data_IF_420966140624
#
_entry.id   IF_420966140624
#
_cell.length_a   1.000
_cell.length_b   1.000
_cell.length_c   1.000
_cell.angle_alpha   90.00
_cell.angle_beta   90.00
_cell.angle_gamma   90.00
#
_symmetry.space_group_name_H-M   'P 1'
#
loop_
_entity.id
_entity.type
_entity.pdbx_description
1 polymer ?
#
# COMPACT_ATOMS: atom_id res chain seq x y z
N UNK A 1 22.72 -3.11 2.70
CA UNK A 1 23.25 -2.26 1.79
C UNK A 1 23.41 -2.90 0.73
N UNK A 2 24.44 -4.06 0.47
CA UNK A 2 24.78 -4.85 -0.51
C UNK A 2 24.22 -5.28 -1.37
N UNK A 3 22.91 -5.62 -1.22
CA UNK A 3 21.70 -5.78 -2.51
C UNK A 3 21.73 -4.66 -3.56
N UNK A 4 21.61 -3.37 -2.61
CA UNK A 4 21.47 -1.92 -3.48
C UNK A 4 22.98 -1.58 -4.83
N UNK A 5 24.28 -1.91 -3.95
CA UNK A 5 25.75 -1.50 -4.50
C UNK A 5 25.00 -2.86 -5.62
N UNK A 6 24.99 -3.98 -5.45
CA UNK A 6 25.24 -4.63 -6.63
C UNK A 6 25.01 -4.21 -7.92
N UNK A 7 23.73 -3.49 -8.00
CA UNK A 7 23.23 -3.13 -9.25
C UNK A 7 23.63 -2.09 -9.61
N UNK A 8 24.41 -0.85 -8.91
CA UNK A 8 24.96 0.60 -8.90
C UNK A 8 25.38 0.57 -10.28
N UNK A 9 25.41 1.38 -11.47
CA UNK A 9 25.68 1.94 -12.49
C UNK A 9 25.19 0.57 -13.81
N UNK A 10 24.56 0.13 -13.23
CA UNK A 10 23.81 -1.25 -14.26
C UNK A 10 22.88 -0.57 -15.06
N UNK A 11 22.31 -1.35 -16.50
CA UNK A 11 21.10 -0.74 -17.32
C UNK A 11 19.64 -0.65 -16.75
N UNK A 12 18.81 -0.78 -16.89
CA UNK A 12 17.55 -1.33 -16.49
C UNK A 12 17.46 -2.31 -16.96
N UNK A 13 17.71 -2.52 -17.94
CA UNK A 13 17.62 -4.13 -19.24
C UNK A 13 18.16 -5.17 -18.33
N UNK A 14 19.57 -4.92 -17.85
CA UNK A 14 20.63 -5.68 -17.45
C UNK A 14 19.68 -6.30 -16.05
N UNK A 15 19.48 -5.22 -14.79
CA UNK A 15 18.93 -5.44 -13.45
C UNK A 15 17.24 -6.25 -13.48
N UNK A 16 16.86 -5.50 -14.39
CA UNK A 16 15.38 -6.60 -14.77
C UNK A 16 15.86 -7.98 -15.55
N UNK A 17 17.16 -8.22 -16.29
CA UNK A 17 17.33 -9.44 -16.37
C UNK A 17 17.71 -10.53 -15.51
N UNK A 18 18.47 -9.66 -14.61
CA UNK A 18 18.80 -10.86 -13.38
C UNK A 18 17.72 -11.04 -12.19
N UNK A 19 17.30 -10.12 -12.25
CA UNK A 19 16.22 -10.37 -11.51
C UNK A 19 15.24 -11.35 -11.58
N UNK A 20 14.37 -10.97 -12.94
CA UNK A 20 13.85 -12.39 -13.40
C UNK A 20 14.54 -13.80 -13.90
N UNK A 21 16.02 -13.93 -14.04
CA UNK A 21 16.25 -14.81 -14.14
C UNK A 21 16.71 -15.41 -11.91
N UNK A 22 16.72 -14.67 -11.42
CA UNK A 22 16.65 -15.40 -9.97
C UNK A 22 15.50 -15.68 -9.62
N UNK A 23 14.27 -15.20 -9.86
CA UNK A 23 12.87 -15.25 -9.60
C UNK A 23 12.67 -17.05 -10.47
N UNK A 24 13.20 -17.45 -11.44
CA UNK A 24 13.02 -18.62 -12.35
C UNK A 24 14.20 -19.77 -11.60
N UNK A 25 14.92 -19.34 -11.19
CA UNK A 25 15.93 -20.21 -10.35
C UNK A 25 15.29 -20.68 -8.86
N UNK A 26 14.61 -20.21 -8.40
CA UNK A 26 13.81 -20.16 -7.04
C UNK A 26 12.68 -20.69 -7.05
N UNK A 27 11.71 -20.80 -8.28
CA UNK A 27 10.64 -21.34 -8.88
C UNK A 27 10.51 -22.50 -9.18
N UNK A 28 11.85 -23.09 -9.92
CA UNK A 28 11.34 -24.55 -10.49
C UNK A 28 10.77 -25.36 -9.52
N UNK A 29 10.99 -25.69 -8.39
CA UNK A 29 10.80 -26.34 -7.69
C UNK A 29 9.24 -26.10 -6.56
N UNK A 30 8.63 -25.17 -6.81
CA UNK A 30 7.58 -24.36 -6.21
C UNK A 30 6.37 -24.80 -6.57
N UNK A 31 5.54 -25.72 -5.84
CA UNK A 31 4.22 -26.44 -5.86
C UNK A 31 3.30 -24.78 -5.48
N UNK A 32 2.59 -24.61 -6.19
CA UNK A 32 1.29 -23.66 -6.12
C UNK A 32 -0.18 -24.64 -5.45
N UNK A 33 -0.81 -24.16 -4.35
CA UNK A 33 -2.05 -24.70 -3.81
C UNK A 33 -2.99 -24.23 -4.72
N UNK A 34 -4.17 -24.81 -5.14
CA UNK A 34 -5.20 -24.64 -5.67
C UNK A 34 -6.37 -23.82 -4.71
N UNK A 35 -6.52 -22.56 -4.51
CA UNK A 35 -7.47 -22.23 -3.66
C UNK A 35 -8.84 -21.73 -4.83
N UNK A 36 -10.02 -22.59 -5.11
CA UNK A 36 -11.12 -22.19 -5.34
C UNK A 36 -11.77 -21.38 -4.87
N UNK A 37 -12.12 -19.85 -5.19
CA UNK A 37 -12.80 -18.77 -5.08
C UNK A 37 -13.87 -18.59 -6.38
N UNK A 38 -15.18 -19.32 -5.88
CA UNK A 38 -16.11 -18.87 -6.81
C UNK A 38 -16.90 -17.61 -6.53
N UNK A 39 -17.14 -16.82 -6.04
CA UNK A 39 -17.89 -15.38 -5.84
C UNK A 39 -18.08 -14.63 -6.90
N UNK A 40 -18.58 -14.30 -7.01
CA UNK A 40 -18.57 -12.60 -8.32
C UNK A 40 -17.56 -12.44 -8.55
N UNK A 41 -18.04 -11.36 -6.98
CA UNK A 41 -16.31 -10.25 -6.46
C UNK A 41 -15.29 -11.32 -6.17
N UNK A 42 -15.04 -12.11 -5.95
CA UNK A 42 -13.91 -13.14 -6.17
C UNK A 42 -12.42 -12.40 -6.37
N UNK A 43 -12.76 -11.74 -7.72
CA UNK A 43 -11.52 -10.47 -7.69
C UNK A 43 -10.91 -9.27 -6.85
N UNK A 44 -12.15 -8.93 -6.80
CA UNK A 44 -11.58 -7.64 -5.29
C UNK A 44 -11.38 -7.97 -3.95
N UNK A 45 -12.24 -9.39 -3.32
CA UNK A 45 -11.95 -9.94 -2.44
C UNK A 45 -10.62 -10.46 -1.90
N UNK A 46 -10.27 -11.40 -2.98
CA UNK A 46 -9.02 -11.76 -2.93
C UNK A 46 -7.83 -11.50 -3.33
N UNK A 47 -7.72 -9.86 -4.52
CA UNK A 47 -7.33 -8.84 -4.17
C UNK A 47 -6.87 -8.31 -2.66
N UNK A 48 -7.95 -7.74 -2.00
CA UNK A 48 -8.04 -7.65 -0.43
C UNK A 48 -7.30 -8.55 0.13
N UNK A 49 -7.65 -9.64 -0.12
CA UNK A 49 -7.16 -10.34 1.05
C UNK A 49 -5.40 -10.82 0.43
N UNK A 50 -4.89 -11.11 -0.22
CA UNK A 50 -3.46 -10.61 -1.21
C UNK A 50 -2.59 -9.79 -0.43
N UNK A 51 -3.08 -8.46 -0.51
CA UNK A 51 -2.60 -7.33 0.15
C UNK A 51 -2.48 -7.29 1.73
N UNK A 52 -3.45 -8.00 2.22
CA UNK A 52 -3.48 -8.08 3.97
C UNK A 52 -2.72 -9.16 4.31
N UNK A 53 -2.62 -10.36 3.52
CA UNK A 53 -1.83 -11.44 3.75
C UNK A 53 -0.52 -11.11 3.35
N UNK A 54 -0.17 -10.73 2.74
CA UNK A 54 1.24 -9.66 2.84
C UNK A 54 1.80 -9.16 3.76
N UNK A 55 0.52 -7.91 4.13
CA UNK A 55 0.98 -6.96 4.84
C UNK A 55 1.25 -7.83 6.65
N UNK A 56 0.43 -8.51 6.39
CA UNK A 56 0.58 -9.45 8.00
C UNK A 56 1.04 -10.54 8.24
N UNK A 57 2.17 -10.59 7.29
CA UNK A 57 3.23 -12.29 6.91
C UNK A 57 2.59 -13.27 6.96
N UNK A 58 1.58 -13.35 6.66
CA UNK A 58 0.77 -14.45 6.29
C UNK A 58 1.12 -15.50 4.48
N UNK A 59 2.15 -16.11 5.09
CA UNK A 59 3.30 -16.55 3.55
C UNK A 59 2.02 -17.52 3.19
N UNK A 60 1.68 -18.66 3.52
CA UNK A 60 0.97 -19.55 2.85
C UNK A 60 -0.36 -18.93 1.87
N UNK A 61 -1.22 -18.38 3.21
CA UNK A 61 -2.51 -17.48 2.44
C UNK A 61 -2.07 -16.46 0.76
N UNK A 62 -0.79 -15.56 1.35
CA UNK A 62 -0.47 -14.46 0.18
C UNK A 62 0.14 -15.49 -0.56
N UNK A 63 0.42 -16.77 -0.80
CA UNK A 63 0.85 -17.67 -2.11
C UNK A 63 -0.92 -18.17 -2.67
N UNK A 64 -1.44 -18.53 -1.78
CA UNK A 64 -2.80 -18.90 -2.01
C UNK A 64 -4.00 -17.63 -2.92
N UNK A 65 -3.97 -16.95 -2.53
CA UNK A 65 -4.40 -15.36 -2.88
C UNK A 65 -3.99 -15.25 -4.47
N UNK A 66 -2.99 -14.45 -4.10
CA UNK A 66 -1.73 -14.69 -5.33
C UNK A 66 -2.05 -16.08 -6.84
N UNK A 67 -2.18 -17.41 -6.18
CA UNK A 67 -2.49 -18.61 -7.30
C UNK A 67 -3.76 -18.18 -7.87
N UNK A 68 -4.73 -17.62 -7.21
CA UNK A 68 -6.19 -17.61 -7.13
C UNK A 68 -6.79 -16.38 -8.38
N UNK A 69 -5.83 -15.24 -7.84
CA UNK A 69 -6.11 -14.31 -8.70
C UNK A 69 -5.47 -14.17 -10.03
N UNK A 70 -4.45 -14.76 -10.13
CA UNK A 70 -4.04 -15.42 -11.39
C UNK A 70 -4.65 -15.70 -12.11
N UNK A 71 -5.59 -16.77 -11.88
CA UNK A 71 -6.81 -17.68 -12.65
C UNK A 71 -7.77 -16.64 -12.97
N UNK A 72 -8.08 -15.37 -12.38
CA UNK A 72 -8.82 -14.57 -12.54
C UNK A 72 -8.94 -13.80 -13.65
N UNK A 73 -7.62 -13.22 -13.21
CA UNK A 73 -7.09 -11.80 -14.24
C UNK A 73 -5.30 -11.68 -14.03
N UNK A 74 -4.41 -12.47 -14.34
CA UNK A 74 -3.42 -12.74 -14.64
C UNK A 74 -2.70 -11.52 -15.00
N UNK A 75 -3.39 -10.55 -15.57
CA UNK A 75 -2.63 -8.99 -16.05
C UNK A 75 -2.83 -7.84 -15.09
N UNK A 76 -4.33 -8.14 -14.12
CA UNK A 76 -4.69 -7.48 -12.64
C UNK A 76 -3.48 -7.55 -11.67
N UNK A 77 -3.40 -9.46 -11.19
CA UNK A 77 -2.79 -9.41 -10.31
C UNK A 77 -1.37 -8.83 -10.57
N UNK A 78 -0.63 -8.89 -11.88
CA UNK A 78 0.83 -7.76 -12.23
C UNK A 78 1.05 -6.47 -11.61
N UNK A 79 0.12 -5.97 -11.69
CA UNK A 79 -0.25 -4.34 -11.52
C UNK A 79 -0.21 -4.33 -9.88
N UNK A 80 -1.10 -5.52 -9.16
CA UNK A 80 -1.81 -5.45 -7.65
C UNK A 80 -0.94 -5.42 -7.00
N UNK A 81 -0.05 -6.79 -7.31
CA UNK A 81 1.70 -7.34 -6.99
C UNK A 81 2.56 -6.19 -6.28
N UNK A 82 2.37 -5.17 -7.72
CA UNK A 82 3.79 -4.02 -7.95
C UNK A 82 3.00 -2.68 -6.66
N UNK A 83 1.69 -2.77 -6.29
CA UNK A 83 1.19 -1.64 -5.48
C UNK A 83 1.52 -2.16 -4.20
N UNK A 84 1.03 -3.43 -3.78
CA UNK A 84 1.13 -4.16 -2.58
C UNK A 84 2.19 -3.98 -2.05
N UNK A 85 3.38 -4.35 -3.28
CA UNK A 85 5.16 -4.11 -2.95
C UNK A 85 5.53 -3.08 -2.31
N UNK A 86 4.95 -1.56 -3.04
CA UNK A 86 5.36 -0.28 -2.50
C UNK A 86 4.71 0.30 -1.53
N UNK A 87 3.60 -0.51 -1.19
CA UNK A 87 2.78 0.15 -0.17
C UNK A 87 3.13 -0.47 1.23
N UNK A 88 3.06 -1.98 1.03
CA UNK A 88 3.13 -2.26 2.53
C UNK A 88 4.54 -3.53 2.71
N UNK A 89 5.47 -3.14 1.70
CA UNK A 89 6.84 -3.68 2.41
C UNK A 89 7.89 -2.71 1.87
N UNK A 90 7.55 -1.76 0.65
CA UNK A 90 8.30 -0.73 0.91
C UNK A 90 9.71 -0.71 0.99
N UNK A 91 10.76 0.06 1.81
CA UNK A 91 11.61 0.18 2.02
C UNK A 91 12.48 -0.51 2.97
N UNK A 92 11.18 -1.75 3.87
CA UNK A 92 11.79 -2.78 4.39
C UNK A 92 12.69 -3.96 3.87
N UNK A 93 11.94 -4.00 2.58
CA UNK A 93 12.42 -5.47 1.63
C UNK A 93 12.62 -4.83 0.54
N UNK A 94 13.71 -4.44 0.06
CA UNK A 94 13.92 -3.86 -1.22
C UNK A 94 14.10 -4.48 -2.19
N UNK A 95 14.83 -5.97 -1.47
CA UNK A 95 14.59 -6.96 -2.65
C UNK A 95 13.45 -7.61 -3.11
N UNK A 96 12.59 -8.07 -2.41
CA UNK A 96 11.50 -8.52 -2.53
C UNK A 96 10.39 -7.44 -3.15
N UNK A 97 10.58 -6.28 -3.06
CA UNK A 97 10.19 -5.43 -3.83
C UNK A 97 10.38 -5.30 -4.98
N UNK A 98 11.57 -5.23 -5.25
CA UNK A 98 12.39 -5.72 -6.93
C UNK A 98 12.06 -6.73 -7.64
N UNK A 99 11.45 -7.99 -7.09
CA UNK A 99 11.13 -9.26 -7.61
C UNK A 99 9.82 -9.07 -8.11
N UNK A 100 8.89 -8.42 -7.28
CA UNK A 100 7.25 -8.16 -8.22
C UNK A 100 7.47 -6.72 -8.41
N UNK A 101 8.46 -5.94 -8.68
CA UNK A 101 8.32 -4.65 -9.98
C UNK A 101 9.15 -5.45 -11.36
N UNK A 102 9.74 -6.25 -11.29
CA UNK A 102 10.21 -6.83 -12.23
C UNK A 102 9.15 -7.89 -13.30
N UNK A 103 8.35 -8.15 -12.61
CA UNK A 103 7.75 -8.86 -13.55
C UNK A 103 6.63 -7.90 -14.33
N UNK A 104 6.58 -6.29 -13.47
CA UNK A 104 5.52 -5.39 -14.43
C UNK A 104 5.84 -5.27 -16.21
N UNK A 105 4.64 -5.88 -16.47
CA UNK A 105 4.67 -5.87 -18.48
C UNK A 105 5.20 -7.03 -18.46
N UNK A 106 5.07 -8.15 -17.74
CA UNK A 106 5.98 -9.34 -18.62
C UNK A 106 4.75 -10.60 -18.58
N UNK A 107 3.77 -10.23 -18.76
CA UNK A 107 2.69 -11.18 -18.47
C UNK A 107 2.88 -12.47 -19.16
N UNK A 108 3.39 -11.81 -21.21
CA UNK A 108 3.96 -13.49 -22.23
C UNK A 108 4.90 -14.28 -21.71
N UNK A 109 6.06 -12.98 -20.92
CA UNK A 109 7.31 -13.88 -20.11
C UNK A 109 6.33 -14.95 -18.83
N UNK A 110 5.58 -14.55 -17.89
CA UNK A 110 5.34 -15.20 -16.82
C UNK A 110 4.69 -16.21 -16.99
N UNK A 111 3.65 -16.22 -18.47
CA UNK A 111 3.19 -17.36 -18.53
C UNK A 111 4.00 -18.77 -18.70
N UNK A 112 4.99 -18.31 -19.34
CA UNK A 112 6.01 -19.03 -20.28
C UNK A 112 6.61 -19.65 -19.43
N UNK A 113 6.81 -19.11 -17.98
CA UNK A 113 7.93 -19.63 -16.84
C UNK A 113 7.32 -19.92 -16.13
N UNK A 114 6.33 -20.32 -15.75
CA UNK A 114 5.60 -20.92 -14.54
C UNK A 114 3.63 -20.52 -13.86
N UNK A 115 3.85 -19.38 -14.30
CA UNK A 115 2.34 -18.73 -14.00
C UNK A 115 2.31 -18.80 -12.52
N UNK A 116 1.38 -19.58 -12.10
CA UNK A 116 1.18 -19.76 -10.66
C UNK A 116 2.61 -19.77 -9.67
N UNK A 117 3.31 -20.55 -9.86
CA UNK A 117 4.22 -20.70 -9.60
C UNK A 117 5.41 -19.49 -9.07
N UNK A 118 5.52 -18.76 -10.18
CA UNK A 118 5.59 -18.00 -10.03
C UNK A 118 5.36 -15.98 -9.44
N UNK A 119 3.80 -16.36 -9.19
CA UNK A 119 3.26 -15.39 -8.66
C UNK A 119 3.01 -15.56 -6.93
N UNK A 120 2.85 -16.97 -6.65
CA UNK A 120 2.66 -17.52 -5.46
C UNK A 120 4.06 -17.55 -4.75
N UNK A 121 5.41 -17.72 -5.39
CA UNK A 121 6.67 -17.26 -4.65
C UNK A 121 7.09 -15.69 -4.60
N UNK A 122 6.31 -15.08 -5.33
CA UNK A 122 6.98 -13.47 -5.26
C UNK A 122 6.02 -13.13 -4.18
N UNK A 123 5.01 -13.73 -3.98
CA UNK A 123 4.15 -13.30 -3.01
C UNK A 123 3.74 -13.79 -1.60
N UNK A 124 4.44 -14.58 -1.44
CA UNK A 124 5.53 -15.21 -0.54
C UNK A 124 6.58 -14.59 0.43
N UNK A 125 7.54 -14.22 -0.75
CA UNK A 125 8.77 -13.39 -0.34
C UNK A 125 7.94 -12.00 -0.08
N UNK A 126 6.94 -11.52 -0.49
CA UNK A 126 6.95 -10.40 0.12
C UNK A 126 6.26 -10.22 1.57
N UNK A 127 5.13 -11.98 1.99
CA UNK A 127 4.56 -11.79 3.25
C UNK A 127 5.79 -12.35 4.50
N UNK A 128 6.76 -13.06 3.84
CA UNK A 128 7.80 -13.73 4.72
C UNK A 128 8.88 -12.52 5.53
N UNK A 129 9.19 -11.63 5.01
CA UNK A 129 10.12 -10.61 5.22
C UNK A 129 9.40 -9.42 5.91
N UNK A 130 10.09 -8.12 6.50
CA UNK A 130 9.51 -7.08 7.20
C UNK A 130 8.64 -6.17 6.13
N UNK A 131 7.84 -5.66 6.78
CA UNK A 131 6.58 -4.81 6.11
C UNK A 131 6.63 -3.05 6.78
N UNK A 132 6.50 -2.40 5.40
CA UNK A 132 6.51 -1.32 6.20
C UNK A 132 5.57 -0.44 5.26
N UNK A 133 4.53 0.64 5.77
CA UNK A 133 3.58 1.26 5.23
C UNK A 133 4.23 2.60 4.52
N UNK A 134 5.43 2.97 5.43
CA UNK A 134 6.02 4.59 5.35
C UNK A 134 5.85 5.26 3.92
N UNK A 135 5.80 4.31 2.69
CA UNK A 135 5.74 4.82 1.25
C UNK A 135 4.13 5.61 1.32
N UNK A 136 3.62 4.52 1.81
CA UNK A 136 2.17 4.79 2.20
C UNK A 136 1.90 5.61 2.81
N UNK A 137 2.33 6.13 3.77
CA UNK A 137 1.73 6.92 4.52
C UNK A 137 2.49 8.64 3.83
N UNK A 138 3.34 8.43 3.28
CA UNK A 138 4.38 9.85 2.27
C UNK A 138 3.17 10.37 1.71
N UNK A 139 2.39 9.40 0.66
CA UNK A 139 1.81 9.29 -0.09
C UNK A 139 0.19 10.20 1.00
N UNK A 140 0.11 9.38 1.89
CA UNK A 140 -0.96 9.64 2.58
C UNK A 140 -1.02 11.20 3.00
N UNK A 141 0.18 11.39 3.38
CA UNK A 141 0.05 12.80 3.82
C UNK A 141 0.03 13.74 3.01
N UNK A 142 0.81 13.73 1.69
CA UNK A 142 0.79 15.01 0.22
C UNK A 142 -0.80 15.04 0.11
N UNK A 143 -1.37 13.53 0.14
CA UNK A 143 -2.63 13.61 -0.31
C UNK A 143 -3.56 13.94 0.51
N UNK A 144 -3.86 14.09 1.77
CA UNK A 144 -4.69 13.75 2.70
C UNK A 144 -4.84 14.59 3.33
N UNK A 145 -3.47 15.81 3.75
CA UNK A 145 -3.50 16.79 4.64
C UNK A 145 -4.31 18.27 3.61
N UNK A 146 -5.34 18.53 4.99
CA UNK A 146 -5.86 19.96 4.37
C UNK A 146 -5.35 20.85 3.88
N UNK A 147 -4.04 21.20 4.41
CA UNK A 147 -3.10 22.12 4.24
C UNK A 147 -2.26 22.26 2.97
N UNK A 148 -2.29 21.18 2.30
CA UNK A 148 -1.69 21.07 1.20
C UNK A 148 -2.51 21.26 -0.01
N UNK A 149 -3.89 21.07 0.08
CA UNK A 149 -4.77 21.28 -0.72
C UNK A 149 -4.74 22.19 -1.41
N UNK A 150 -4.36 23.84 -1.05
CA UNK A 150 -4.16 24.99 -1.76
C UNK A 150 -2.58 24.31 -3.51
N UNK A 151 -1.43 23.96 -2.30
CA UNK A 151 -0.59 23.31 -3.56
C UNK A 151 -0.62 22.32 -3.99
N UNK A 152 -1.64 21.95 -4.10
CA UNK A 152 -2.22 20.68 -5.09
C UNK A 152 -2.88 21.44 -6.23
N UNK A 153 -3.87 22.42 -5.96
CA UNK A 153 -4.45 23.13 -7.11
C UNK A 153 -3.64 24.13 -7.64
N UNK A 154 -2.65 24.95 -7.14
CA UNK A 154 -1.91 25.62 -7.62
C UNK A 154 -0.58 24.49 -8.70
N UNK A 155 -0.64 23.63 -8.26
CA UNK A 155 1.42 22.80 -9.08
C UNK A 155 0.18 21.72 -10.16
N UNK A 156 -0.86 21.50 -9.84
CA UNK A 156 -2.09 20.81 -10.88
C UNK A 156 -2.41 21.99 -12.22
N UNK A 157 -1.25 21.17 -12.85
CA UNK A 157 -1.91 22.69 -14.42
C UNK A 157 0.00 23.01 -15.01
N UNK A 158 0.11 24.70 -14.55
CA UNK A 158 1.46 25.17 -14.88
C UNK A 158 2.36 25.12 -13.40
N UNK A 159 3.23 25.22 -13.50
CA UNK A 159 4.60 25.19 -12.31
C UNK A 159 5.57 25.73 -12.63
N UNK A 160 6.26 26.32 -11.77
CA UNK A 160 7.47 26.52 -12.15
C UNK A 160 8.50 25.34 -11.60
N UNK A 161 9.53 24.83 -12.66
CA UNK A 161 10.34 23.58 -12.72
C UNK A 161 11.49 23.74 -11.53
N UNK A 162 12.28 24.85 -11.02
CA UNK A 162 12.92 25.32 -10.68
C UNK A 162 12.87 25.17 -9.49
N UNK A 163 11.51 26.09 -8.90
CA UNK A 163 10.75 25.76 -7.43
C UNK A 163 10.27 24.38 -7.14
N UNK A 164 10.06 23.20 -8.12
CA UNK A 164 9.47 22.51 -7.41
C UNK A 164 11.06 21.16 -7.36
N UNK A 165 11.77 21.27 -8.22
CA UNK A 165 13.04 20.78 -8.15
C UNK A 165 13.60 21.10 -6.53
N UNK A 166 13.71 22.52 -6.47
CA UNK A 166 14.01 23.04 -4.94
C UNK A 166 13.00 22.22 -3.99
N UNK A 167 12.09 22.27 -3.79
CA UNK A 167 11.21 21.66 -3.05
C UNK A 167 11.13 19.97 -2.92
N UNK A 168 11.38 19.57 -3.95
CA UNK A 168 11.59 18.09 -3.70
C UNK A 168 12.53 17.74 -3.65
N UNK A 169 13.50 18.02 -3.50
CA UNK A 169 14.58 17.58 -3.16
C UNK A 169 15.28 18.32 -1.56
N UNK A 170 15.09 19.34 -1.41
CA UNK A 170 15.16 20.11 -0.29
C UNK A 170 15.03 19.32 1.26
N UNK A 171 15.68 19.32 2.31
CA UNK A 171 14.71 18.79 3.66
C UNK A 171 14.61 20.03 4.15
N UNK A 172 14.25 21.11 4.05
CA UNK A 172 13.31 22.48 4.16
C UNK A 172 12.56 22.55 4.23
N UNK A 173 11.69 21.64 3.44
CA UNK A 173 10.04 21.21 3.19
C UNK A 173 9.61 20.26 3.94
N UNK A 174 8.42 20.27 3.96
CA UNK A 174 7.82 19.29 5.09
C UNK A 174 7.54 17.64 4.02
N UNK A 175 7.54 16.51 4.49
CA UNK A 175 7.65 15.55 3.49
C UNK A 175 6.52 15.67 2.48
N UNK A 176 5.17 16.09 2.74
CA UNK A 176 4.23 16.27 2.08
C UNK A 176 4.37 16.96 0.86
N UNK A 177 4.54 18.37 1.15
CA UNK A 177 4.91 19.36 -0.30
C UNK A 177 5.81 18.54 -0.59
N UNK A 178 7.35 18.07 -0.31
CA UNK A 178 7.88 17.06 -1.20
C UNK A 178 7.81 15.98 -2.27
N UNK A 179 6.66 15.57 -1.62
CA UNK A 179 5.70 14.63 -2.36
C UNK A 179 4.49 14.87 -3.40
N UNK A 180 4.43 16.08 -2.79
CA UNK A 180 2.89 16.42 -4.04
C UNK A 180 4.47 16.92 -5.08
N UNK A 181 5.44 17.83 -5.07
CA UNK A 181 6.45 18.16 -6.07
C UNK A 181 7.19 16.52 -6.85
N UNK A 182 7.52 15.80 -6.01
CA UNK A 182 7.53 14.75 -6.81
C UNK A 182 6.67 14.04 -8.04
N UNK A 183 5.39 14.26 -7.45
CA UNK A 183 3.89 13.69 -8.15
C UNK A 183 4.09 14.81 -9.31
N UNK A 184 3.91 15.94 -9.20
CA UNK A 184 4.17 17.61 -9.83
C UNK A 184 4.98 17.14 -11.42
N UNK A 185 6.58 16.69 -11.03
CA UNK A 185 7.52 16.55 -11.68
C UNK A 185 7.35 15.58 -13.00
N UNK A 186 6.66 14.33 -12.49
CA UNK A 186 6.51 13.83 -13.04
C UNK A 186 5.03 13.13 -13.83
N UNK A 187 4.01 14.71 -13.90
CA UNK A 187 3.13 14.40 -14.71
C UNK A 187 1.74 13.59 -13.73
N UNK A 188 2.07 12.99 -12.44
CA UNK A 188 0.66 12.04 -11.38
C UNK A 188 0.01 13.27 -11.00
N UNK A 189 0.35 14.16 -10.64
CA UNK A 189 -0.27 15.59 -9.71
C UNK A 189 -1.50 15.61 -10.32
N UNK A 190 -2.39 15.91 -10.00
CA UNK A 190 -4.15 16.10 -10.11
C UNK A 190 -4.58 16.77 -9.23
N UNK A 191 -5.55 17.45 -9.93
CA UNK A 191 -6.96 18.05 -8.89
C UNK A 191 -8.08 18.31 -9.88
N UNK A 192 -9.44 18.12 -9.26
CA UNK A 192 -10.68 18.38 -10.19
C UNK A 192 -11.21 19.68 -10.00
N UNK A 193 -11.70 20.34 -11.39
CA UNK A 193 -11.97 21.69 -11.20
C UNK A 193 -12.97 21.35 -12.47
N UNK A 194 -14.66 21.98 -12.08
CA UNK A 194 -15.46 21.96 -12.61
C UNK A 194 -15.66 20.62 -13.11
N UNK A 195 -15.56 19.43 -12.73
CA UNK A 195 -15.50 17.79 -13.18
C UNK A 195 -14.69 17.47 -13.83
N UNK A 196 -13.76 18.01 -14.65
CA UNK A 196 -12.63 18.40 -15.20
C UNK A 196 -11.10 17.44 -14.38
N UNK A 197 -10.39 16.65 -14.97
CA UNK A 197 -9.30 16.28 -14.33
C UNK A 197 -8.21 17.04 -14.84
N UNK A 198 -7.38 17.88 -14.53
CA UNK A 198 -6.19 18.62 -14.32
C UNK A 198 -5.41 17.68 -14.02
N UNK A 199 -4.16 17.75 -14.69
CA UNK A 199 -2.81 16.98 -14.82
C UNK A 199 -2.07 18.01 -14.17
N UNK A 200 -0.55 18.26 -13.75
CA UNK A 200 0.58 18.79 -13.71
C UNK A 200 1.09 18.36 -15.13
N UNK A 201 1.81 19.17 -15.63
CA UNK A 201 2.79 19.06 -17.21
C UNK A 201 3.89 17.96 -16.59
N UNK A 202 4.35 17.60 -17.44
CA UNK A 202 5.35 16.58 -17.07
C UNK A 202 6.95 16.59 -17.74
N UNK A 203 8.17 17.03 -16.43
CA UNK A 203 9.27 16.98 -16.62
C UNK A 203 10.38 15.98 -16.04
N UNK A 204 10.47 15.35 -17.18
CA UNK A 204 11.35 13.96 -16.63
C UNK A 204 12.70 14.25 -16.49
N UNK A 205 13.52 15.21 -16.99
CA UNK A 205 14.61 15.67 -17.36
C UNK A 205 15.19 16.41 -15.97
N UNK A 206 14.26 17.34 -15.20
CA UNK A 206 13.85 17.71 -13.87
C UNK A 206 14.17 16.36 -12.98
N UNK A 207 13.30 15.66 -13.13
CA UNK A 207 12.88 14.83 -11.99
C UNK A 207 14.17 13.87 -11.86
N UNK A 208 14.89 13.95 -13.42
CA UNK A 208 15.79 12.42 -13.04
C UNK A 208 17.44 13.43 -12.53
N UNK A 209 17.72 14.82 -12.61
CA UNK A 209 18.52 15.74 -11.90
C UNK A 209 18.15 15.39 -10.66
N UNK A 210 16.82 15.50 -10.00
CA UNK A 210 16.48 15.37 -8.66
C UNK A 210 17.11 14.06 -8.12
N UNK A 211 16.83 13.17 -8.63
CA UNK A 211 17.04 12.04 -8.23
C UNK A 211 18.65 11.36 -7.94
N UNK A 212 19.02 12.18 -8.84
CA UNK A 212 20.82 12.63 -8.87
C UNK A 212 21.15 12.77 -7.81
N UNK A 213 20.71 15.05 -7.51
CA UNK A 213 21.05 15.60 -6.41
C UNK A 213 20.73 14.60 -4.87
N UNK A 214 19.96 13.91 -5.06
CA UNK A 214 19.75 12.97 -4.05
C UNK A 214 20.12 11.65 -3.62
N UNK A 215 21.07 11.54 -4.63
CA UNK A 215 21.71 10.26 -4.76
C UNK A 215 21.33 9.14 -4.69
N UNK A 216 19.95 8.84 -5.46
CA UNK A 216 19.08 7.84 -5.54
C UNK A 216 19.59 6.56 -6.03
N UNK A 217 20.45 5.45 -5.40
CA UNK A 217 20.61 4.32 -6.13
C UNK A 217 20.05 4.05 -7.54
N UNK A 218 20.74 3.10 -8.36
CA UNK A 218 20.54 2.68 -9.66
C UNK A 218 19.29 1.76 -9.68
N UNK A 219 19.01 0.91 -8.44
CA UNK A 219 18.25 0.05 -8.05
C UNK A 219 16.72 0.47 -7.89
N UNK A 220 17.16 1.32 -7.25
CA UNK A 220 15.80 2.18 -6.38
C UNK A 220 15.24 3.54 -7.52
N UNK A 221 15.93 3.49 -8.57
CA UNK A 221 15.50 4.54 -10.27
C UNK A 221 14.91 3.68 -10.68
N UNK A 222 14.94 2.12 -11.22
CA UNK A 222 14.64 1.10 -10.67
C UNK A 222 12.88 0.80 -10.86
N UNK A 223 12.88 0.72 -9.78
CA UNK A 223 11.37 0.44 -9.38
C UNK A 223 10.76 1.59 -9.09
N UNK A 224 11.23 3.09 -9.13
CA UNK A 224 10.86 4.04 -9.69
C UNK A 224 10.26 4.25 -11.18
N UNK A 225 10.52 4.11 -11.94
CA UNK A 225 10.49 3.19 -13.50
C UNK A 225 9.61 2.13 -13.62
N UNK A 226 9.44 0.93 -13.15
CA UNK A 226 8.33 0.21 -13.09
C UNK A 226 7.32 0.52 -12.16
N UNK A 227 7.48 1.13 -10.70
CA UNK A 227 6.24 1.92 -10.00
C UNK A 227 5.07 2.78 -10.98
N UNK A 228 5.93 3.17 -11.69
CA UNK A 228 5.48 4.45 -12.82
C UNK A 228 4.35 3.26 -13.75
N UNK A 229 5.35 2.51 -14.61
CA UNK A 229 4.58 1.48 -15.59
C UNK A 229 3.16 0.78 -15.12
N UNK A 230 3.47 0.63 -13.33
CA UNK A 230 2.33 -0.42 -12.70
C UNK A 230 1.59 0.84 -12.48
N UNK A 231 1.39 1.75 -12.34
CA UNK A 231 0.16 3.14 -12.28
C UNK A 231 0.20 2.98 -10.53
N UNK A 232 1.49 2.70 -10.00
CA UNK A 232 1.05 2.64 -8.62
C UNK A 232 0.59 3.90 -7.24
N UNK A 233 0.12 4.85 -8.13
CA UNK A 233 -0.48 6.14 -7.69
C UNK A 233 0.30 7.04 -6.58
N UNK A 234 1.68 7.04 -7.34
CA UNK A 234 2.79 8.02 -6.78
C UNK A 234 3.29 7.48 -5.16
N UNK A 235 3.03 5.93 -4.93
CA UNK A 235 3.64 5.22 -3.90
C UNK A 235 5.01 5.74 -4.30
N UNK A 236 5.86 5.00 -5.68
CA UNK A 236 7.05 4.81 -6.39
C UNK A 236 7.10 6.68 -5.61
N UNK A 237 6.76 7.83 -5.32
CA UNK A 237 7.72 9.26 -4.87
C UNK A 237 7.81 8.54 -3.34
N UNK A 238 6.83 8.00 -3.00
CA UNK A 238 6.83 7.97 -1.66
C UNK A 238 8.44 7.37 -1.26
N UNK A 239 8.59 5.82 -2.30
CA UNK A 239 9.65 4.76 -1.76
C UNK A 239 11.02 6.06 -1.94
N UNK A 240 10.78 6.77 -2.67
CA UNK A 240 12.06 7.56 -2.66
C UNK A 240 12.54 8.16 -1.54
N UNK A 241 11.77 8.96 -1.10
CA UNK A 241 11.29 9.90 0.08
C UNK A 241 11.67 9.09 1.19
N UNK A 242 10.67 8.00 1.58
CA UNK A 242 11.51 6.78 2.57
C UNK A 242 12.65 6.40 2.40
N UNK A 243 13.22 6.03 1.59
CA UNK A 243 14.73 5.85 1.19
C UNK A 243 15.81 7.22 1.76
N UNK A 244 15.45 7.80 1.30
CA UNK A 244 16.08 8.84 1.80
C UNK A 244 16.44 9.67 3.09
N UNK A 245 15.30 9.29 4.01
CA UNK A 245 14.83 9.53 5.65
C UNK A 245 15.36 8.51 6.02
N UNK A 246 15.74 6.98 5.13
CA UNK A 246 16.29 6.12 6.44
C UNK A 246 17.87 5.94 5.71
N UNK A 247 18.46 6.55 4.48
CA UNK A 247 19.92 6.12 4.69
C UNK A 247 20.80 7.25 5.33
N UNK A 248 21.61 6.26 6.05
CA UNK A 248 22.46 6.64 7.27
C UNK A 248 22.09 6.44 8.18
N UNK A 249 21.20 5.92 8.56
CA UNK A 249 20.57 5.28 9.66
C UNK A 249 20.64 4.12 9.43
N UNK A 250 22.01 3.68 9.97
CA UNK A 250 22.80 2.51 10.21
C UNK A 250 22.09 1.82 11.30
N UNK A 251 21.26 0.65 11.79
CA UNK A 251 20.40 -0.41 12.39
C UNK A 251 20.53 0.77 13.56
N UNK A 252 19.87 1.53 13.95
CA UNK A 252 19.76 2.20 15.09
C UNK A 252 18.87 1.12 16.09
N UNK A 253 19.79 0.59 16.83
CA UNK A 253 19.74 -0.13 17.70
C UNK A 253 18.31 -0.86 18.01
N UNK A 254 18.66 -2.37 16.82
CA UNK A 254 17.60 -3.24 16.65
C UNK A 254 16.35 -3.52 17.73
N UNK A 255 15.65 -2.31 18.33
CA UNK A 255 14.89 -2.50 19.20
C UNK A 255 13.84 -3.25 18.58
N UNK A 256 14.36 -5.06 18.92
CA UNK A 256 13.60 -5.90 18.09
C UNK A 256 12.17 -5.84 18.68
N UNK A 257 11.59 -5.20 17.33
CA UNK A 257 9.65 -4.66 17.89
C UNK A 257 8.94 -6.71 17.57
N UNK A 258 8.50 -6.83 19.31
CA UNK A 258 8.03 -8.32 18.66
C UNK A 258 7.22 -8.18 18.06
N UNK A 259 7.42 -9.46 17.27
CA UNK A 259 6.63 -10.20 16.19
C UNK A 259 5.58 -10.98 16.97
N UNK A 260 4.34 -10.22 16.09
CA UNK A 260 3.02 -10.66 16.38
C UNK A 260 2.17 -11.90 15.85
N UNK A 261 2.37 -12.41 17.14
CA UNK A 261 1.63 -13.70 16.36
C UNK A 261 0.01 -13.39 15.51
N UNK A 262 -0.31 -13.99 14.24
CA UNK A 262 -1.35 -14.12 14.08
C UNK A 262 -2.84 -13.64 15.02
N UNK A 263 -2.94 -14.11 15.52
CA UNK A 263 -3.99 -14.30 16.23
C UNK A 263 -3.98 -13.00 17.67
N UNK A 264 -3.00 -12.61 17.27
CA UNK A 264 -2.97 -11.38 18.22
C UNK A 264 -3.08 -9.98 17.41
N UNK A 265 -3.25 -10.40 15.89
CA UNK A 265 -3.52 -9.35 15.06
C UNK A 265 -5.40 -9.15 14.83
N UNK A 266 -5.59 -7.96 15.42
CA UNK A 266 -7.14 -7.56 15.79
C UNK A 266 -7.38 -7.90 13.89
N UNK A 267 -9.02 -8.22 13.78
CA UNK A 267 -9.74 -8.50 12.84
C UNK A 267 -9.22 -10.16 12.48
N UNK A 268 -8.09 -10.97 13.25
CA UNK A 268 -8.27 -12.19 12.34
C UNK A 268 -9.35 -13.20 12.52
N UNK A 269 -9.48 -14.05 11.41
CA UNK A 269 -10.80 -14.81 11.19
C UNK A 269 -10.87 -14.94 9.60
N UNK A 270 -12.15 -16.17 9.08
CA UNK A 270 -11.71 -16.21 8.10
C UNK A 270 -13.07 -16.17 7.19
N UNK A 271 -13.67 -15.74 6.77
CA UNK A 271 -14.70 -15.83 6.08
C UNK A 271 -15.02 -16.17 3.81
N UNK A 272 -15.57 -16.84 4.11
CA UNK A 272 -15.81 -17.40 2.69
C UNK A 272 -14.22 -17.98 2.26
N UNK A 273 -13.37 -18.68 2.93
CA UNK A 273 -11.61 -18.78 2.55
C UNK A 273 -11.28 -17.58 2.76
N UNK A 274 -11.45 -16.45 3.07
CA UNK A 274 -10.54 -15.53 2.84
C UNK A 274 -10.72 -14.79 3.68
N UNK A 275 -9.21 -13.90 4.49
CA UNK A 275 -9.69 -12.98 5.71
C UNK A 275 -10.91 -12.00 5.67
N UNK A 276 -10.80 -12.12 6.87
CA UNK A 276 -12.38 -11.27 7.35
C UNK A 276 -12.21 -10.07 6.69
N UNK A 277 -11.19 -9.21 7.49
CA UNK A 277 -10.78 -7.84 6.90
C UNK A 277 -10.90 -7.80 5.20
N UNK A 278 -11.18 -8.47 4.42
CA UNK A 278 -10.70 -8.30 2.99
C UNK A 278 -11.91 -7.71 2.53
N UNK A 279 -13.12 -8.13 3.36
CA UNK A 279 -14.24 -7.69 3.25
C UNK A 279 -14.47 -5.88 3.45
N UNK A 280 -13.62 -5.57 3.13
CA UNK A 280 -13.30 -3.60 3.85
C UNK A 280 -14.18 -2.63 2.79
N UNK A 281 -13.64 -1.40 2.92
CA UNK A 281 -14.34 0.01 2.28
C UNK A 281 -13.65 -0.15 0.86
N UNK A 282 -13.17 -0.96 0.13
CA UNK A 282 -12.83 -1.19 -1.18
C UNK A 282 -13.41 -2.35 -2.26
N UNK A 283 -14.43 -3.34 -1.08
CA UNK A 283 -15.28 -4.65 -1.49
C UNK A 283 -16.54 -4.09 -1.42
N UNK A 284 -17.74 -4.14 -2.22
CA UNK A 284 -19.00 -4.09 -2.60
C UNK A 284 -19.91 -4.68 -1.03
N UNK A 285 -19.38 -5.77 -0.97
CA UNK A 285 -20.17 -6.62 0.41
C UNK A 285 -19.26 -5.77 1.66
N UNK A 286 -17.92 -5.24 1.86
CA UNK A 286 -17.65 -4.71 3.15
C UNK A 286 -18.15 -3.54 3.05
N UNK A 287 -18.39 -2.77 2.18
CA UNK A 287 -19.02 -1.13 2.06
C UNK A 287 -20.41 -1.17 2.78
N UNK A 288 -21.40 -2.39 1.93
CA UNK A 288 -22.27 -2.67 2.88
C UNK A 288 -22.46 -3.25 3.81
N UNK A 289 -21.28 -4.24 4.52
CA UNK A 289 -21.41 -4.59 5.96
C UNK A 289 -21.15 -3.30 6.62
N UNK A 290 -20.00 -2.19 6.84
CA UNK A 290 -19.94 -1.17 7.19
C UNK A 290 -20.96 -0.29 7.25
N UNK A 291 -21.92 -0.01 6.35
CA UNK A 291 -23.34 0.76 6.60
C UNK A 291 -24.08 -0.21 7.54
N UNK A 292 -24.22 -1.60 7.60
CA UNK A 292 -24.87 -2.05 8.49
C UNK A 292 -24.37 -1.93 9.83
N UNK A 293 -23.32 -2.11 10.30
CA UNK A 293 -22.52 -1.95 11.37
C UNK A 293 -22.87 -0.65 11.56
N UNK A 294 -22.80 0.68 11.15
CA UNK A 294 -23.32 1.74 11.44
C UNK A 294 -24.74 1.78 11.91
N UNK A 295 -25.49 1.08 11.71
CA UNK A 295 -26.77 0.69 11.70
C UNK A 295 -27.56 -0.10 12.96
N UNK A 296 -26.91 -0.93 13.12
CA UNK A 296 -27.05 -2.01 13.77
C UNK A 296 -26.55 -2.28 15.33
N UNK A 297 -25.09 -1.81 15.33
CA UNK A 297 -24.74 -1.85 16.64
C UNK A 297 -24.37 -0.45 17.41
N UNK A 298 -25.53 -0.49 18.45
CA UNK A 298 -25.85 0.47 18.84
C UNK A 298 -24.83 1.96 19.34
N UNK A 299 -23.92 1.09 20.01
CA UNK A 299 -22.64 1.99 20.73
C UNK A 299 -22.00 2.93 19.08
N UNK A 300 -21.87 2.38 18.19
CA UNK A 300 -20.98 2.47 17.09
C UNK A 300 -22.18 3.91 16.60
N UNK A 301 -23.07 3.44 16.56
CA UNK A 301 -24.46 4.49 15.93
C UNK A 301 -24.43 5.75 16.59
N UNK A 302 -24.50 5.66 17.71
CA UNK A 302 -24.50 6.76 19.01
C UNK A 302 -23.26 7.97 19.27
N UNK A 303 -22.22 6.75 18.72
CA UNK A 303 -20.86 7.74 18.84
C UNK A 303 -21.19 8.69 17.22
N UNK A 304 -21.29 7.82 16.68
CA UNK A 304 -21.35 9.08 15.07
C UNK A 304 -21.81 10.26 15.05
N UNK A 305 -23.51 9.93 15.92
CA UNK A 305 -24.34 10.43 16.08
C UNK A 305 -24.26 12.09 17.36
N UNK A 306 -23.59 11.36 18.58
CA UNK A 306 -23.13 12.75 19.26
C UNK A 306 -22.04 13.41 18.59
N UNK A 307 -20.85 12.91 17.97
CA UNK A 307 -20.05 13.25 16.97
C UNK A 307 -20.57 14.31 15.73
N UNK A 308 -21.51 13.92 15.48
CA UNK A 308 -21.72 14.34 13.84
C UNK A 308 -20.94 13.96 13.14
N UNK A 309 -20.23 12.36 12.61
CA UNK A 309 -19.42 12.09 12.02
C UNK A 309 -20.39 11.48 11.03
N UNK A 310 -19.41 11.18 9.39
CA UNK A 310 -19.89 10.41 8.69
C UNK A 310 -19.82 8.76 8.54
N UNK A 311 -20.25 8.46 7.54
CA UNK A 311 -20.07 6.98 7.19
C UNK A 311 -18.35 7.12 6.70
N UNK A 312 -17.65 8.06 6.03
CA UNK A 312 -16.19 8.04 5.48
C UNK A 312 -15.65 8.27 7.01
N UNK A 313 -16.07 8.74 8.08
CA UNK A 313 -15.20 8.60 9.06
C UNK A 313 -14.73 7.17 9.39
N UNK A 314 -16.30 6.52 9.84
CA UNK A 314 -16.27 4.99 10.10
C UNK A 314 -15.39 3.97 9.18
N UNK A 315 -15.58 4.22 7.93
CA UNK A 315 -14.29 3.79 6.89
C UNK A 315 -13.14 3.96 7.24
N UNK A 316 -12.63 4.99 7.59
CA UNK A 316 -11.29 5.32 7.80
C UNK A 316 -11.02 4.53 9.42
N UNK A 317 -12.51 4.74 10.65
CA UNK A 317 -11.66 3.90 11.68
C UNK A 317 -11.39 2.24 11.73
N UNK A 318 -12.37 1.66 10.68
CA UNK A 318 -12.19 0.22 10.72
C UNK A 318 -11.05 -0.07 9.81
N UNK A 319 -10.46 0.90 8.47
CA UNK A 319 -9.00 0.91 8.10
C UNK A 319 -7.96 0.88 8.91
N UNK A 320 -7.98 1.92 10.23
CA UNK A 320 -6.59 2.43 10.83
C UNK A 320 -7.31 0.65 12.20
N UNK A 321 -7.73 0.51 12.35
CA UNK A 321 -7.96 -0.73 13.22
C UNK A 321 -7.62 -1.78 13.03
N UNK A 322 -8.16 -2.54 11.57
CA UNK A 322 -7.62 -3.94 11.26
C UNK A 322 -6.76 -4.05 9.63
N UNK A 323 -7.12 -2.89 8.87
CA UNK A 323 -6.87 -2.63 7.93
C UNK A 323 -4.84 -2.52 8.10
N UNK A 324 -4.75 -1.71 8.61
CA UNK A 324 -3.02 -1.35 8.98
C UNK A 324 -2.48 -2.21 9.45
N UNK A 325 -3.19 -3.16 10.16
CA UNK A 325 -1.98 -4.17 11.28
C UNK A 325 -0.91 -4.94 10.04
N UNK A 326 0.21 -4.28 10.73
CA UNK A 326 1.42 -5.06 10.46
C UNK A 326 1.88 -6.10 11.36
N UNK A 327 3.01 -7.57 10.78
CA UNK A 327 3.08 -8.45 11.82
C UNK A 327 4.71 -8.49 12.26
N UNK A 328 5.17 -8.19 10.82
CA UNK A 328 6.60 -7.97 10.80
C UNK A 328 7.10 -6.43 10.80
N UNK A 329 6.38 -5.22 11.23
CA UNK A 329 6.98 -4.21 10.87
C UNK A 329 8.70 -3.92 10.94
N UNK A 330 8.66 -3.15 10.21
CA UNK A 330 10.16 -2.16 9.73
C UNK A 330 10.35 -1.72 10.76
N UNK A 331 10.11 -1.74 12.08
CA UNK A 331 10.42 -0.65 12.93
C UNK A 331 11.51 0.66 13.36
N UNK A 332 11.24 1.54 13.36
CA UNK A 332 12.51 2.43 13.77
C UNK A 332 11.82 3.97 14.08
N UNK A 333 12.30 4.89 14.83
CA UNK A 333 11.68 5.68 15.21
C UNK A 333 11.41 6.66 13.84
N UNK A 334 11.50 6.63 12.57
CA UNK A 334 11.30 7.61 11.27
C UNK A 334 10.00 6.50 10.86
N UNK A 335 9.82 5.53 10.93
CA UNK A 335 8.49 4.43 10.53
C UNK A 335 7.54 4.98 11.69
N UNK A 336 7.82 5.14 13.29
CA UNK A 336 6.74 5.73 13.76
C UNK A 336 6.73 7.04 14.01
N UNK A 337 7.44 7.97 13.41
CA UNK A 337 7.01 9.19 13.80
C UNK A 337 6.40 9.61 12.03
N UNK A 338 6.18 8.51 11.15
CA UNK A 338 5.29 8.80 10.03
C UNK A 338 3.97 8.69 9.74
N UNK A 339 3.73 7.35 10.86
CA UNK A 339 2.62 6.71 11.29
C UNK A 339 1.44 7.78 12.53
N UNK A 340 2.44 8.35 12.99
CA UNK A 340 2.08 9.11 13.91
C UNK A 340 1.47 10.41 13.41
N UNK A 341 1.94 11.38 12.27
CA UNK A 341 1.95 12.42 11.37
C UNK A 341 0.51 11.86 10.51
N UNK A 342 0.39 10.23 10.31
CA UNK A 342 -0.49 10.21 9.18
C UNK A 342 -1.47 10.27 10.24
N UNK A 343 -1.58 9.61 11.72
CA UNK A 343 -2.92 10.05 12.71
C UNK A 343 -3.14 10.95 12.59
N UNK A 344 -2.11 11.84 12.88
CA UNK A 344 -2.42 13.59 13.28
C UNK A 344 -3.38 14.37 12.30
N UNK A 345 -3.36 13.49 10.69
CA UNK A 345 -3.74 14.23 9.27
C UNK A 345 -5.10 13.88 9.02
N UNK A 346 -5.59 12.27 9.70
CA UNK A 346 -6.70 11.38 10.30
C UNK A 346 -7.37 12.81 10.90
N UNK A 347 -6.99 12.91 12.10
CA UNK A 347 -7.54 14.07 12.93
C UNK A 347 -7.52 15.22 12.50
N UNK A 348 -6.78 16.03 11.68
CA UNK A 348 -6.96 17.09 11.34
C UNK A 348 -7.81 17.08 9.97
N UNK A 349 -8.44 15.84 8.82
CA UNK A 349 -8.69 16.00 8.00
C UNK A 349 -10.61 15.27 8.94
N UNK A 350 -10.49 15.27 9.57
CA UNK A 350 -12.19 14.34 10.05
C UNK A 350 -12.40 15.90 11.50
N UNK A 351 -11.62 17.02 11.41
CA UNK A 351 -12.09 17.86 12.35
C UNK A 351 -12.15 17.33 13.70
N UNK A 352 -11.74 16.81 14.37
CA UNK A 352 -12.02 15.36 15.51
C UNK A 352 -10.45 16.01 16.39
N UNK A 353 -9.88 15.23 17.78
CA UNK A 353 -9.20 15.21 18.65
C UNK A 353 -8.60 13.72 18.69
N UNK A 354 -7.63 13.86 19.22
CA UNK A 354 -6.91 12.09 19.50
C UNK A 354 -7.82 11.47 20.66
N UNK A 355 -8.71 12.27 21.42
CA UNK A 355 -9.13 11.22 22.35
C UNK A 355 -10.94 10.66 21.53
N UNK A 356 -10.97 11.22 20.78
CA UNK A 356 -12.35 10.91 19.76
C UNK A 356 -11.77 10.23 18.78
N UNK A 357 -10.45 10.29 18.79
CA UNK A 357 -10.35 8.84 17.56
C UNK A 357 -10.32 7.88 18.09
N UNK A 358 -9.52 8.02 19.23
CA UNK A 358 -8.80 6.44 19.73
C UNK A 358 -10.50 5.83 21.23
N UNK A 359 -11.49 6.54 20.86
CA UNK A 359 -12.63 6.33 21.73
C UNK A 359 -13.45 5.32 20.37
N UNK A 360 -13.18 6.01 19.20
CA UNK A 360 -13.43 5.13 18.00
C UNK A 360 -13.37 4.37 17.67
N UNK A 361 -11.71 4.41 17.53
CA UNK A 361 -10.96 2.92 17.33
C UNK A 361 -11.30 1.33 18.45
N UNK A 362 -11.32 2.03 19.90
CA UNK A 362 -11.93 1.37 21.34
C UNK A 362 -13.02 0.48 20.22
N UNK A 363 -14.09 1.63 20.47
CA UNK A 363 -15.35 0.98 19.59
C UNK A 363 -15.19 -0.39 18.42
N UNK A 364 -14.87 0.35 17.58
CA UNK A 364 -14.54 -0.43 16.36
C UNK A 364 -13.54 -1.82 16.94
N UNK A 365 -12.69 -1.92 17.80
CA UNK A 365 -12.16 -3.35 18.17
C UNK A 365 -12.78 -4.31 18.92
N UNK A 366 -13.90 -3.08 19.72
CA UNK A 366 -14.85 -4.26 20.69
C UNK A 366 -15.89 -4.62 20.24
N UNK A 367 -16.23 -4.23 18.72
CA UNK A 367 -17.14 -4.47 18.03
C UNK A 367 -17.02 -5.49 16.81
N UNK A 368 -15.89 -5.91 16.80
CA UNK A 368 -15.33 -6.58 15.25
C UNK A 368 -16.11 -7.61 15.42
N UNK A 369 -16.41 -8.56 16.46
CA UNK A 369 -16.93 -9.50 16.20
C UNK A 369 -18.32 -9.62 15.38
N UNK A 370 -19.13 -8.46 15.89
CA UNK A 370 -20.68 -7.42 15.41
C UNK A 370 -20.47 -7.71 13.70
N UNK A 371 -19.25 -7.13 13.84
CA UNK A 371 -19.16 -6.22 11.90
C UNK A 371 -19.11 -7.61 11.11
N UNK A 372 -18.30 -8.91 11.51
CA UNK A 372 -18.25 -10.48 10.75
C UNK A 372 -19.11 -11.12 10.99
N UNK A 373 -19.99 -11.18 11.65
CA UNK A 373 -21.27 -11.32 11.40
C UNK A 373 -21.94 -11.46 10.39
N UNK A 374 -21.85 -9.69 10.49
CA UNK A 374 -22.97 -8.59 9.07
C UNK A 374 -21.85 -9.41 7.75
N UNK A 375 -20.50 -9.30 8.01
CA UNK A 375 -19.93 -9.88 6.64
C UNK A 375 -20.64 -10.95 6.62
N UNK A 376 -20.79 -12.23 6.96
CA UNK A 376 -20.85 -13.34 7.38
C UNK A 376 -22.38 -13.61 6.60
N UNK A 377 -23.50 -12.74 7.36
CA UNK A 377 -24.91 -13.07 7.13
C UNK A 377 -24.87 -12.12 5.53
N UNK A 378 -23.86 -11.32 5.07
CA UNK A 378 -24.54 -10.69 3.30
C UNK A 378 -23.52 -11.84 2.98
N UNK A 379 -22.95 -12.56 3.32
CA UNK A 379 -21.80 -13.80 2.35
C UNK A 379 -23.07 -14.50 1.57
N UNK A 380 -24.13 -15.50 2.70
CA UNK A 380 -24.90 -16.39 2.57
C UNK A 380 -26.60 -15.64 2.34
N UNK A 381 -26.41 -14.40 2.25
CA UNK A 381 -27.51 -13.65 1.39
C UNK A 381 -27.54 -13.99 -0.22
N UNK A 382 -28.58 -14.63 -0.51
CA UNK A 382 -28.44 -14.62 -2.27
C UNK A 382 -29.15 -13.86 -2.80
N UNK A 383 -29.53 -12.75 -2.32
CA UNK A 383 -29.87 -11.58 -2.78
C UNK A 383 -28.84 -10.51 -3.28
N UNK A 384 -27.70 -11.03 -3.31
CA UNK A 384 -26.36 -9.44 -2.96
C UNK A 384 -25.95 -10.04 -4.72
N UNK A 385 -26.39 -10.79 -5.31
CA UNK A 385 -25.94 -11.03 -7.13
C UNK A 385 -26.72 -9.90 -7.61
#
# INVERSE_FOLDING_TARGET
>A
MDFLAHFQGRKFTDIEKILLNSIVGETNHFEWPALECTHPQAKWVVTSALQKAIRRGQVEDARDYASALFDKEASYIVRRLAVIALEDVSVANIKAVAYALALVGKIKWIRANGGHSLFSWVAGNLASGETSRIACDIACIGGLDPKLQPEIKSWAGSYDSELLEEVFTSNSYTIGERHLAGLALIGALHTKENGKVIYSTKNEEVFDKCLDRMEVPTLIRYLVYKGRKANAEGLFVGLILAWQRLKGLESAEDDESPELEPEDLLGYGYLGGVVSSAYDMHTAVGKKAIRLFAKEVPEIKDFLRKNKFTERFLFSAIFNTEGTALRKPFDNIVTRNFETLNRHINITRFNTDEATLSEMYGLVIQNLTRLNDIRERLLNDPVTE
#
